data_IF_690818973065
#
_entry.id   IF_690818973065
#
_cell.length_a   1.000
_cell.length_b   1.000
_cell.length_c   1.000
_cell.angle_alpha   90.00
_cell.angle_beta   90.00
_cell.angle_gamma   90.00
#
_symmetry.space_group_name_H-M   'P 1'
#
loop_
_entity.id
_entity.type
_entity.pdbx_description
1 polymer ?
#
# COMPACT_ATOMS: atom_id res chain seq x y z
N UNK A 1 1.14 5.06 35.79
CA UNK A 1 2.49 5.08 35.10
C UNK A 1 1.74 5.22 33.64
N UNK A 2 2.27 6.87 32.66
CA UNK A 2 1.48 8.02 32.08
C UNK A 2 2.27 7.20 30.77
N UNK A 3 3.46 6.38 31.05
CA UNK A 3 4.21 5.80 29.83
C UNK A 3 3.78 4.96 28.75
N UNK A 4 2.42 3.61 29.65
CA UNK A 4 2.05 2.49 29.16
C UNK A 4 1.35 2.94 27.72
N UNK A 5 0.34 3.99 27.71
CA UNK A 5 -1.04 3.98 27.19
C UNK A 5 -0.14 4.79 25.95
N UNK A 6 1.09 5.54 25.64
CA UNK A 6 2.17 6.17 24.76
C UNK A 6 2.96 4.94 24.02
N UNK A 7 3.29 3.93 24.81
CA UNK A 7 4.26 2.90 23.90
C UNK A 7 2.82 2.03 23.53
N UNK A 8 1.85 1.84 23.74
CA UNK A 8 0.60 1.14 22.88
C UNK A 8 0.39 1.92 21.74
N UNK A 9 0.19 3.00 21.57
CA UNK A 9 0.15 4.01 20.48
C UNK A 9 1.01 3.97 19.38
N UNK A 10 2.18 4.06 20.00
CA UNK A 10 3.75 4.02 19.32
C UNK A 10 3.47 2.43 18.93
N UNK A 11 3.16 1.50 19.75
CA UNK A 11 3.09 0.50 19.24
C UNK A 11 2.26 -0.10 17.31
N UNK A 12 1.05 0.22 17.92
CA UNK A 12 -0.28 0.33 16.93
C UNK A 12 0.20 1.77 15.36
N UNK A 13 0.82 2.42 15.83
CA UNK A 13 1.38 3.65 14.76
C UNK A 13 2.24 2.74 13.76
N UNK A 14 2.80 1.83 14.84
CA UNK A 14 4.15 0.69 14.24
C UNK A 14 3.76 -0.61 13.25
N UNK A 15 2.51 -1.00 13.98
CA UNK A 15 2.07 -1.93 13.37
C UNK A 15 1.01 -1.40 11.70
N UNK A 16 0.74 -0.28 11.84
CA UNK A 16 -0.07 -0.02 10.52
C UNK A 16 0.81 0.14 9.79
N UNK A 17 2.32 0.90 10.05
CA UNK A 17 3.23 1.24 9.11
C UNK A 17 3.57 -0.36 8.41
N UNK A 18 3.97 -1.03 9.07
CA UNK A 18 4.27 -2.55 9.18
C UNK A 18 3.57 -3.47 8.35
N UNK A 19 2.26 -2.94 8.25
CA UNK A 19 0.97 -3.67 7.81
C UNK A 19 0.75 -3.23 5.97
N UNK A 20 1.23 -1.55 6.00
CA UNK A 20 1.45 -1.17 4.63
C UNK A 20 2.40 -2.03 3.88
N UNK A 21 3.38 -1.85 4.29
CA UNK A 21 4.83 -2.12 4.15
C UNK A 21 4.53 -3.79 3.66
N UNK A 22 3.83 -4.50 4.42
CA UNK A 22 3.89 -5.89 4.39
C UNK A 22 2.77 -6.19 2.82
N UNK A 23 2.00 -5.65 2.87
CA UNK A 23 1.00 -5.34 1.32
C UNK A 23 1.92 -5.11 0.17
N UNK A 24 2.96 -4.24 0.29
CA UNK A 24 3.42 -3.46 -0.28
C UNK A 24 5.06 -4.81 -0.90
N UNK A 25 5.06 -5.58 -0.12
CA UNK A 25 6.33 -6.54 -0.38
C UNK A 25 5.04 -7.84 -0.91
N UNK A 26 4.50 -7.97 -0.10
CA UNK A 26 4.08 -8.85 -0.95
C UNK A 26 3.66 -8.91 -2.83
N UNK A 27 2.98 -7.52 -2.65
CA UNK A 27 2.95 -7.05 -4.19
C UNK A 27 3.63 -7.25 -4.98
N UNK A 28 5.00 -6.91 -4.45
CA UNK A 28 6.41 -7.39 -5.09
C UNK A 28 6.78 -8.79 -5.18
N UNK A 29 7.03 -9.54 -4.28
CA UNK A 29 6.84 -11.17 -4.03
C UNK A 29 6.13 -11.86 -4.85
N UNK A 30 4.59 -11.60 -5.61
CA UNK A 30 4.04 -12.25 -6.44
C UNK A 30 4.08 -11.37 -7.89
N UNK A 31 4.80 -10.29 -8.11
CA UNK A 31 5.32 -9.74 -9.48
C UNK A 31 6.01 -11.11 -9.87
N UNK A 32 7.46 -10.58 -9.00
CA UNK A 32 8.82 -11.55 -9.07
C UNK A 32 8.93 -13.11 -8.85
N UNK A 33 7.84 -13.55 -8.59
CA UNK A 33 7.48 -14.94 -8.18
C UNK A 33 6.36 -15.46 -9.67
N UNK A 34 5.96 -14.51 -10.65
CA UNK A 34 5.82 -15.28 -11.63
C UNK A 34 6.16 -14.86 -12.85
N UNK A 35 6.79 -13.59 -12.44
CA UNK A 35 7.70 -12.77 -13.46
C UNK A 35 9.11 -13.78 -13.69
N UNK A 36 9.85 -14.21 -14.53
CA UNK A 36 11.14 -14.84 -14.36
C UNK A 36 12.02 -13.87 -15.18
N UNK A 37 11.88 -12.38 -15.22
CA UNK A 37 12.35 -11.38 -15.48
C UNK A 37 12.61 -9.88 -14.48
N UNK A 38 13.45 -9.89 -14.50
CA UNK A 38 14.00 -8.46 -13.13
C UNK A 38 13.72 -7.24 -14.14
N UNK A 39 12.40 -6.73 -13.72
CA UNK A 39 12.11 -5.37 -13.69
C UNK A 39 12.66 -4.07 -13.11
N UNK A 40 13.04 -3.68 -13.40
CA UNK A 40 13.64 -2.70 -12.85
C UNK A 40 12.79 -1.55 -12.34
N UNK A 41 11.89 -1.19 -13.61
CA UNK A 41 11.06 0.26 -13.33
C UNK A 41 9.74 -0.48 -12.27
N UNK A 42 9.89 -1.69 -12.33
CA UNK A 42 8.46 -1.91 -11.06
C UNK A 42 8.37 -0.97 -10.09
N UNK A 43 9.19 -0.11 -9.17
CA UNK A 43 8.57 0.76 -8.35
C UNK A 43 8.07 2.16 -8.82
N UNK A 44 8.32 2.52 -10.40
CA UNK A 44 7.95 3.31 -10.39
C UNK A 44 6.53 3.18 -11.09
N UNK A 45 6.17 1.85 -11.55
CA UNK A 45 4.70 1.92 -11.73
C UNK A 45 3.91 1.67 -10.39
N UNK A 46 4.23 1.71 -8.97
CA UNK A 46 3.58 1.54 -8.24
C UNK A 46 3.74 3.09 -7.49
N UNK A 47 4.46 3.65 -7.79
CA UNK A 47 4.57 5.18 -7.72
C UNK A 47 3.64 5.92 -8.68
N UNK A 48 3.74 5.67 -9.96
CA UNK A 48 2.31 6.41 -10.43
C UNK A 48 0.75 5.62 -10.31
N UNK A 49 1.00 4.14 -10.00
CA UNK A 49 -0.42 3.80 -9.01
C UNK A 49 -0.33 4.63 -8.04
N UNK A 50 0.03 5.00 -7.22
CA UNK A 50 -0.21 5.95 -6.08
C UNK A 50 -1.08 7.25 -6.28
N UNK A 51 0.06 7.97 -7.51
CA UNK A 51 -0.55 9.31 -8.30
C UNK A 51 -1.75 8.88 -8.94
N UNK A 52 -1.69 8.16 -9.63
CA UNK A 52 -3.38 8.02 -10.18
C UNK A 52 -4.12 8.26 -9.33
N UNK A 53 -4.07 6.88 -7.97
CA UNK A 53 -5.01 6.93 -6.59
C UNK A 53 -5.55 8.13 -6.67
N UNK A 54 -5.04 9.47 -6.37
CA UNK A 54 -4.65 10.93 -5.53
C UNK A 54 -5.32 11.57 -6.55
N UNK A 55 -5.11 11.36 -7.95
CA UNK A 55 -5.63 12.29 -8.84
C UNK A 55 -7.32 11.57 -9.10
N UNK A 56 -7.29 10.50 -9.36
CA UNK A 56 -9.00 9.81 -9.22
C UNK A 56 -9.92 10.46 -8.05
N UNK A 57 -9.25 10.22 -6.73
CA UNK A 57 -9.66 10.91 -5.54
C UNK A 57 -10.43 11.56 -5.14
N UNK A 58 -9.40 12.80 -5.72
CA UNK A 58 -9.34 14.38 -5.96
C UNK A 58 -10.42 14.66 -6.47
N UNK A 59 -10.52 13.93 -8.26
CA UNK A 59 -11.26 14.31 -9.49
C UNK A 59 -12.80 13.80 -8.99
N UNK A 60 -13.31 13.05 -8.35
CA UNK A 60 -13.98 12.63 -8.18
C UNK A 60 -14.88 13.23 -6.57
N UNK A 61 -15.67 14.62 -6.86
CA UNK A 61 -15.98 15.23 -6.01
C UNK A 61 -17.09 14.57 -5.50
N UNK A 62 -17.63 14.72 -4.28
CA UNK A 62 -18.63 14.01 -3.00
C UNK A 62 -17.98 13.48 -1.91
N UNK A 63 -18.80 12.39 -1.58
CA UNK A 63 -18.58 11.83 0.06
C UNK A 63 -16.96 10.89 -0.29
N UNK A 64 -15.80 11.47 0.70
CA UNK A 64 -14.48 10.79 0.01
C UNK A 64 -14.22 9.01 0.42
N UNK A 65 -15.67 8.70 0.50
CA UNK A 65 -15.58 6.94 0.04
C UNK A 65 -16.05 6.89 -1.43
N UNK A 66 -16.56 7.60 -1.86
CA UNK A 66 -16.95 7.63 -3.27
C UNK A 66 -15.75 7.94 -4.13
N UNK A 67 -14.77 8.94 -3.45
CA UNK A 67 -13.61 9.01 -4.37
C UNK A 67 -12.34 7.80 -3.64
N UNK A 68 -12.73 7.25 -2.67
CA UNK A 68 -11.75 6.43 -2.61
C UNK A 68 -12.20 4.87 -2.85
N UNK A 69 -12.85 3.95 -3.33
CA UNK A 69 -13.53 3.37 -4.07
C UNK A 69 -13.31 3.16 -5.48
N UNK A 70 -13.02 4.51 -6.20
CA UNK A 70 -13.06 4.54 -7.70
C UNK A 70 -11.75 4.63 -7.94
N UNK A 71 -11.49 5.42 -6.94
CA UNK A 71 -9.26 4.88 -6.88
C UNK A 71 -8.94 3.80 -6.94
N UNK A 72 -9.56 2.62 -5.74
CA UNK A 72 -9.57 1.27 -5.51
C UNK A 72 -9.71 0.62 -6.46
N UNK A 73 -10.57 0.98 -7.77
CA UNK A 73 -10.47 -0.30 -8.76
C UNK A 73 -10.04 0.82 -9.81
N UNK A 74 -9.86 1.71 -9.96
CA UNK A 74 -9.33 2.54 -11.71
C UNK A 74 -8.06 2.70 -11.64
N UNK A 75 -7.53 3.05 -10.41
CA UNK A 75 -5.78 3.15 -10.32
C UNK A 75 -5.29 1.83 -10.60
N UNK A 76 -5.23 0.72 -9.89
CA UNK A 76 -4.52 -0.17 -10.23
C UNK A 76 -4.90 -0.87 -11.91
N UNK A 77 -6.14 -0.41 -12.58
CA UNK A 77 -6.67 -0.98 -13.93
C UNK A 77 -5.85 -0.22 -14.85
N UNK A 78 -5.73 1.42 -14.37
CA UNK A 78 -4.79 2.73 -15.20
C UNK A 78 -3.29 2.36 -15.49
N UNK A 79 -2.84 1.68 -13.75
CA UNK A 79 -1.50 1.17 -14.08
C UNK A 79 -0.76 0.00 -14.85
N UNK A 80 -2.40 -0.79 -14.75
CA UNK A 80 -1.91 -2.76 -15.42
C UNK A 80 -2.10 -2.24 -16.87
N UNK A 81 -3.05 -1.19 -17.69
CA UNK A 81 -2.79 -0.30 -18.56
C UNK A 81 -1.57 0.09 -19.15
N UNK A 82 -0.98 0.97 -18.09
CA UNK A 82 0.12 1.69 -18.96
C UNK A 82 1.62 0.43 -18.75
N UNK A 83 1.60 -0.14 -17.74
CA UNK A 83 2.53 -1.67 -17.44
C UNK A 83 2.32 -2.63 -19.18
N UNK A 84 0.94 -2.65 -19.34
CA UNK A 84 0.86 -3.17 -20.73
C UNK A 84 1.33 -2.43 -21.72
N UNK A 85 0.96 -1.22 -21.94
CA UNK A 85 1.58 -0.47 -22.91
C UNK A 85 3.37 0.15 -23.06
N UNK A 86 4.06 -0.39 -21.74
CA UNK A 86 5.37 -0.20 -21.76
C UNK A 86 6.03 -1.61 -22.06
N UNK A 87 5.41 -3.01 -21.56
CA UNK A 87 5.58 -3.69 -22.18
C UNK A 87 5.43 -3.95 -23.91
N UNK A 88 4.42 -3.77 -24.48
CA UNK A 88 4.39 -3.75 -25.74
C UNK A 88 5.25 -2.91 -26.60
N UNK A 89 5.68 -1.36 -26.06
CA UNK A 89 6.13 -0.89 -27.06
C UNK A 89 7.54 -1.05 -26.13
N UNK A 90 8.18 -1.54 -25.38
CA UNK A 90 9.52 -1.38 -25.32
C UNK A 90 10.10 -2.71 -25.18
N UNK A 91 9.50 -3.68 -23.98
CA UNK A 91 10.27 -4.80 -23.28
C UNK A 91 9.87 -6.07 -25.19
N UNK A 92 8.86 -5.82 -25.61
CA UNK A 92 8.35 -6.97 -26.81
C UNK A 92 9.16 -6.58 -27.88
N UNK A 93 9.53 -5.00 -27.86
CA UNK A 93 10.68 -5.06 -29.12
C UNK A 93 12.02 -5.47 -28.81
N UNK A 94 12.70 -5.86 -27.77
CA UNK A 94 14.05 -5.96 -27.17
C UNK A 94 14.00 -7.44 -27.25
N UNK A 95 12.74 -8.21 -27.21
CA UNK A 95 12.98 -9.76 -27.79
C UNK A 95 13.39 -10.44 -25.77
N UNK A 96 12.85 -9.79 -25.26
CA UNK A 96 13.80 -10.19 -23.59
C UNK A 96 14.54 -10.27 -23.42
N UNK A 97 15.40 -10.56 -23.99
CA UNK A 97 17.10 -10.15 -23.68
C UNK A 97 17.15 -9.40 -22.36
N UNK A 98 18.33 -10.37 -21.21
CA UNK A 98 18.42 -10.35 -20.23
C UNK A 98 18.88 -8.80 -19.85
N UNK A 99 19.92 -8.50 -20.23
CA UNK A 99 21.12 -7.63 -20.40
C UNK A 99 20.21 -6.10 -21.11
N UNK A 100 19.51 -6.45 -22.44
CA UNK A 100 18.77 -5.30 -23.02
C UNK A 100 17.31 -4.88 -22.36
N UNK A 101 16.73 -6.03 -21.78
CA UNK A 101 15.74 -5.34 -20.70
C UNK A 101 16.34 -4.58 -19.16
N UNK A 102 17.26 -4.77 -18.63
CA UNK A 102 18.18 -4.30 -17.53
C UNK A 102 17.95 -2.62 -18.24
N UNK A 103 18.71 -2.59 -19.06
CA UNK A 103 18.98 -1.33 -19.56
C UNK A 103 17.74 -0.37 -19.95
N UNK A 104 16.97 -0.89 -20.67
CA UNK A 104 15.42 -0.27 -21.22
C UNK A 104 14.64 0.19 -19.55
N UNK A 105 14.55 -1.05 -18.84
CA UNK A 105 13.81 -0.87 -17.99
C UNK A 105 14.66 0.46 -16.79
N UNK A 106 15.68 0.48 -17.01
CA UNK A 106 16.38 1.70 -16.06
C UNK A 106 16.28 3.51 -16.96
N UNK A 107 15.91 2.68 -18.08
CA UNK A 107 15.47 3.90 -19.02
C UNK A 107 13.92 4.72 -18.66
N UNK A 108 13.16 3.51 -18.69
CA UNK A 108 12.04 3.53 -18.85
C UNK A 108 11.63 4.40 -17.29
N UNK A 109 12.36 3.58 -16.31
CA UNK A 109 12.48 3.98 -14.55
C UNK A 109 12.83 6.00 -14.42
N UNK A 110 13.55 5.94 -15.36
CA UNK A 110 13.80 7.87 -14.98
C UNK A 110 12.76 8.31 -15.88
N UNK A 111 12.13 7.91 -17.65
CA UNK A 111 11.10 8.57 -17.82
C UNK A 111 9.96 8.74 -17.23
N UNK A 112 9.28 7.43 -16.50
CA UNK A 112 8.20 7.82 -15.43
C UNK A 112 8.56 8.60 -14.34
N UNK A 113 9.76 8.39 -13.42
CA UNK A 113 10.40 9.15 -12.27
C UNK A 113 9.89 10.94 -12.77
N UNK A 114 10.68 11.03 -14.07
CA UNK A 114 10.65 12.57 -14.66
C UNK A 114 9.53 13.05 -14.94
N UNK A 115 8.66 12.11 -15.74
CA UNK A 115 7.01 13.29 -16.23
C UNK A 115 6.67 12.78 -14.73
N UNK A 116 6.64 11.83 -13.42
CA UNK A 116 5.71 11.92 -12.51
C UNK A 116 5.93 13.28 -11.73
N UNK A 117 7.17 13.78 -11.87
CA UNK A 117 7.79 14.94 -10.84
C UNK A 117 7.57 16.33 -11.62
N UNK A 118 7.31 16.22 -12.79
CA UNK A 118 7.33 17.15 -13.97
C UNK A 118 5.82 17.74 -13.43
N UNK A 119 5.08 16.63 -13.16
CA UNK A 119 3.19 16.78 -13.12
C UNK A 119 2.55 16.77 -12.01
N UNK A 120 3.16 15.84 -11.31
CA UNK A 120 2.65 15.81 -9.87
C UNK A 120 3.55 16.50 -8.58
N UNK A 121 4.48 16.68 -9.14
CA UNK A 121 5.64 17.45 -8.27
C UNK A 121 6.42 15.97 -7.21
N UNK A 122 7.37 16.42 -6.13
CA UNK A 122 8.11 16.25 -5.08
C UNK A 122 7.49 15.06 -4.06
N UNK A 123 6.31 15.94 -3.74
CA UNK A 123 5.51 16.08 -2.45
C UNK A 123 4.44 14.79 -2.54
N UNK A 124 4.23 13.84 -1.58
CA UNK A 124 3.73 12.63 -1.44
C UNK A 124 2.34 13.38 -0.49
N UNK A 125 1.54 13.40 -1.38
CA UNK A 125 0.15 13.15 -1.12
C UNK A 125 -1.26 12.41 -0.63
N UNK A 126 -1.23 11.92 0.61
CA UNK A 126 -2.36 11.01 0.99
C UNK A 126 -3.94 11.49 0.50
N UNK A 127 -4.06 9.96 0.44
CA UNK A 127 -5.89 10.24 -0.60
C UNK A 127 -6.63 10.10 0.95
N UNK A 128 -7.65 11.29 0.81
CA UNK A 128 -8.57 11.06 2.23
C UNK A 128 -8.96 9.97 1.91
N UNK A 129 -9.07 9.27 3.71
CA UNK A 129 -9.54 7.94 4.23
C UNK A 129 -11.42 8.48 4.11
N UNK A 130 -11.58 7.32 3.64
CA UNK A 130 -13.28 7.65 3.51
C UNK A 130 -14.06 7.29 4.93
N UNK A 131 -13.43 6.65 6.10
CA UNK A 131 -14.16 6.89 7.28
C UNK A 131 -13.44 7.44 8.20
N UNK A 132 -13.25 8.24 9.15
CA UNK A 132 -12.52 8.62 10.16
C UNK A 132 -12.95 9.08 11.56
N UNK A 133 -13.45 7.81 11.79
CA UNK A 133 -13.95 7.95 12.98
C UNK A 133 -12.89 7.49 14.05
N UNK A 134 -12.85 8.39 15.45
CA UNK A 134 -12.10 8.88 16.26
C UNK A 134 -12.63 7.30 17.30
N UNK A 135 -12.18 6.37 17.66
CA UNK A 135 -12.30 4.75 18.35
C UNK A 135 -11.09 5.48 19.40
N UNK A 136 -11.40 6.32 20.74
CA UNK A 136 -10.44 5.83 21.69
C UNK A 136 -10.74 4.68 22.31
N UNK A 137 -9.93 4.24 23.10
CA UNK A 137 -9.10 2.40 22.97
C UNK A 137 -9.27 2.57 24.78
N UNK A 138 -9.79 1.74 25.92
CA UNK A 138 -9.78 1.64 27.08
C UNK A 138 -8.63 1.12 27.40
N UNK A 139 -7.76 1.83 28.32
CA UNK A 139 -6.40 1.25 29.12
C UNK A 139 -6.97 -0.08 30.16
N UNK A 140 -6.23 -0.78 30.56
CA UNK A 140 -6.08 -1.67 31.17
C UNK A 140 -5.27 -1.35 32.36
N UNK A 141 -5.09 -0.76 33.30
CA UNK A 141 -4.06 -0.26 34.44
C UNK A 141 -4.23 -1.37 36.00
N UNK A 142 -2.86 -1.62 36.24
CA UNK A 142 -3.04 -2.82 37.64
C UNK A 142 -2.88 -1.64 38.44
N UNK A 143 -3.94 -1.38 39.58
CA UNK A 143 -3.86 -0.24 40.71
C UNK A 143 -3.84 -1.46 41.88
N UNK A 144 -3.46 -0.79 42.92
CA UNK A 144 -3.45 -1.85 44.07
C UNK A 144 -4.94 -2.17 44.71
N UNK A 145 -6.41 -1.84 43.86
CA UNK A 145 -7.48 -2.47 44.05
C UNK A 145 -8.09 -3.72 42.94
N UNK A 146 -7.13 -4.05 41.87
CA UNK A 146 -6.93 -4.98 40.83
C UNK A 146 -6.61 -4.39 39.71
N UNK A 147 -7.19 -4.79 38.36
CA UNK A 147 -7.46 -4.64 36.85
C UNK A 147 -8.47 -3.53 36.83
N UNK A 148 -8.39 -2.26 36.86
CA UNK A 148 -8.72 -0.91 36.38
C UNK A 148 -8.96 -0.97 35.29
N UNK A 149 -9.69 -0.54 34.26
CA UNK A 149 -10.19 -0.04 33.15
C UNK A 149 -10.36 1.60 33.25
N UNK A 150 -9.54 2.15 32.87
CA UNK A 150 -9.36 3.79 32.67
C UNK A 150 -9.94 4.05 31.10
N UNK A 151 -10.08 5.61 30.39
CA UNK A 151 -9.98 5.86 29.28
C UNK A 151 -9.01 6.93 29.10
N UNK A 152 -7.34 6.52 29.33
CA UNK A 152 -6.61 7.56 29.10
C UNK A 152 -6.89 8.92 27.58
N UNK A 153 -6.76 10.43 28.31
CA UNK A 153 -6.91 10.90 27.57
C UNK A 153 -5.76 10.89 26.12
N UNK A 154 -6.08 11.09 24.84
CA UNK A 154 -5.59 10.71 23.85
C UNK A 154 -5.16 9.32 23.04
N UNK A 155 -5.35 8.33 24.04
CA UNK A 155 -5.27 6.93 23.54
C UNK A 155 -6.42 6.84 22.88
N UNK A 156 -6.71 7.12 21.41
CA UNK A 156 -7.31 7.07 20.48
C UNK A 156 -7.28 6.97 18.52
N UNK A 157 -7.41 6.08 18.37
CA UNK A 157 -7.45 5.40 16.90
C UNK A 157 -7.88 5.95 16.12
N UNK A 158 -7.80 5.95 14.75
CA UNK A 158 -8.56 6.15 13.61
C UNK A 158 -9.77 4.58 12.90
N UNK A 159 -10.80 4.12 12.43
CA UNK A 159 -11.19 3.07 12.27
C UNK A 159 -10.38 2.78 11.59
N UNK A 160 -10.25 3.73 10.19
CA UNK A 160 -8.80 4.09 8.95
C UNK A 160 -7.90 3.00 9.51
N UNK A 161 -7.25 2.88 10.20
CA UNK A 161 -5.93 2.90 10.72
C UNK A 161 -6.15 0.70 11.18
N UNK A 162 -7.31 0.72 11.74
CA UNK A 162 -7.26 -0.60 11.96
C UNK A 162 -8.20 -1.18 11.20
N UNK A 163 -9.07 -0.49 10.05
CA UNK A 163 -9.57 -1.56 8.81
C UNK A 163 -8.40 -2.06 7.82
N UNK A 164 -7.01 -0.75 7.77
CA UNK A 164 -5.64 -1.28 6.93
C UNK A 164 -5.50 -2.24 7.49
N UNK A 165 -5.11 -2.56 9.03
CA UNK A 165 -4.73 -2.93 9.74
C UNK A 165 -5.50 -4.94 9.49
N UNK A 166 -6.75 -5.19 9.33
CA UNK A 166 -7.89 -5.97 9.38
C UNK A 166 -7.10 -6.33 7.67
N UNK A 167 -7.55 -5.84 6.46
CA UNK A 167 -7.56 -5.76 5.47
C UNK A 167 -5.81 -6.74 5.10
N UNK A 168 -5.01 -5.83 5.95
CA UNK A 168 -3.61 -6.60 5.30
C UNK A 168 -3.36 -8.29 6.22
N UNK A 169 -4.17 -7.64 6.94
CA UNK A 169 -4.19 -9.76 7.50
C UNK A 169 -5.04 -10.35 6.83
N UNK A 170 -6.11 -10.14 6.42
CA UNK A 170 -7.22 -11.01 5.39
C UNK A 170 -6.33 -11.19 4.50
N UNK A 171 -5.61 -10.18 3.38
CA UNK A 171 -4.81 -10.42 1.95
C UNK A 171 -3.98 -11.34 2.19
N UNK A 172 -3.20 -11.13 3.16
CA UNK A 172 -1.70 -12.06 3.66
C UNK A 172 -2.33 -13.52 3.97
N UNK A 173 -3.44 -13.71 4.72
CA UNK A 173 -3.64 -14.95 4.89
C UNK A 173 -4.19 -15.73 3.92
N UNK A 174 -5.50 -15.15 3.15
CA UNK A 174 -6.03 -15.43 2.00
C UNK A 174 -4.75 -15.81 1.07
N UNK A 175 -3.46 -14.90 0.69
CA UNK A 175 -2.62 -15.44 0.00
C UNK A 175 -2.07 -16.48 -0.05
N UNK A 176 -1.72 -16.74 1.49
CA UNK A 176 -0.95 -18.02 2.46
C UNK A 176 -1.87 -18.77 2.20
N UNK A 177 -2.95 -18.89 2.61
CA UNK A 177 -4.03 -20.24 2.13
C UNK A 177 -4.16 -20.49 0.66
N UNK A 178 -4.30 -19.78 -0.42
CA UNK A 178 -4.50 -19.83 -1.94
C UNK A 178 -3.20 -20.56 -2.40
N UNK A 179 -1.68 -20.33 -1.71
CA UNK A 179 -0.54 -21.10 -1.92
C UNK A 179 -0.26 -22.04 -1.34
N UNK A 180 -1.34 -22.62 -0.20
CA UNK A 180 -1.03 -23.38 0.68
C UNK A 180 -1.76 -24.37 -0.07
N UNK A 181 -3.06 -24.34 -0.60
CA UNK A 181 -4.24 -25.30 -1.71
C UNK A 181 -3.60 -25.49 -2.67
N UNK A 182 -3.02 -24.58 -4.33
CA UNK A 182 -2.23 -24.52 -4.77
C UNK A 182 -0.76 -25.29 -4.53
N UNK A 183 -0.99 -26.42 -4.75
CA UNK A 183 0.65 -27.13 -3.98
C UNK A 183 1.65 -26.82 -4.81
N UNK A 184 2.17 -25.43 -5.48
CA UNK A 184 3.47 -25.16 -5.32
C UNK A 184 4.17 -25.18 -4.55
N UNK A 185 4.40 -26.59 -3.53
CA UNK A 185 5.87 -26.83 -2.84
C UNK A 185 6.29 -27.62 -3.60
N UNK A 186 7.59 -26.68 -4.76
CA UNK A 186 8.66 -27.06 -5.07
C UNK A 186 9.33 -28.34 -3.78
#
# INVERSE_FOLDING_TARGET
>A
MELGPYLILGLLEGLVTAAVLSLMALGLSLVFGVMRVVNVAHGEFFMVGAVLAWWIASLVGGHPALGFLAALILAPLLTAGLAMLADQLVLKRIGYDPERTIVATIGLLYVIQQVTLMTYGPDARPVEAPFNHRLSIPFVEWTEGGFALYWPWGLGTTSYKLAVIGAAVILLTAIWLLMTRTGTAC
#
